data_IF_001278661353
#
_entry.id   IF_001278661353
#
_cell.length_a   1.000
_cell.length_b   1.000
_cell.length_c   1.000
_cell.angle_alpha   90.00
_cell.angle_beta   90.00
_cell.angle_gamma   90.00
#
_symmetry.space_group_name_H-M   'P 1'
#
loop_
_entity.id
_entity.type
_entity.pdbx_description
1 polymer ?
#
# COMPACT_ATOMS: atom_id res chain seq x y z
N UNK A 1 36.76 28.21 53.29
CA UNK A 1 37.14 29.35 52.35
C UNK A 1 36.50 28.33 51.12
N UNK A 2 35.28 29.63 50.55
CA UNK A 2 33.99 28.94 49.29
C UNK A 2 34.54 28.68 48.33
N UNK A 3 34.33 27.76 47.53
CA UNK A 3 33.89 28.26 45.82
C UNK A 3 33.58 27.18 45.59
N UNK A 4 32.28 26.12 45.40
CA UNK A 4 31.46 26.21 44.57
C UNK A 4 31.53 25.58 43.06
N UNK A 5 31.44 24.29 42.90
CA UNK A 5 30.90 23.57 41.09
C UNK A 5 30.06 24.95 40.09
N UNK A 6 30.24 24.66 38.94
CA UNK A 6 30.21 23.73 38.12
C UNK A 6 30.39 23.88 36.71
N UNK A 7 30.71 22.23 35.72
CA UNK A 7 30.41 22.29 34.83
C UNK A 7 30.44 21.02 34.78
N UNK A 8 29.41 19.22 34.54
CA UNK A 8 28.06 19.47 33.40
C UNK A 8 28.49 19.81 32.53
N UNK A 9 29.56 19.39 31.49
CA UNK A 9 30.06 19.45 30.20
C UNK A 9 30.15 17.94 29.48
N UNK A 10 28.55 17.85 28.33
CA UNK A 10 28.72 17.25 27.54
C UNK A 10 28.17 15.69 27.69
N UNK A 11 26.74 15.41 28.27
CA UNK A 11 25.84 14.33 27.57
C UNK A 11 25.08 14.96 26.24
N UNK A 12 26.31 14.62 25.32
CA UNK A 12 25.85 15.34 24.09
C UNK A 12 25.11 14.43 23.15
N UNK A 13 23.63 14.74 23.79
CA UNK A 13 22.74 14.05 23.23
C UNK A 13 22.91 13.46 21.15
N UNK A 14 23.52 12.29 21.06
CA UNK A 14 23.13 11.60 20.17
C UNK A 14 21.57 11.26 19.69
N UNK A 15 20.61 12.22 20.38
CA UNK A 15 19.07 11.93 19.37
C UNK A 15 19.36 13.12 18.29
N UNK A 16 20.26 11.87 17.42
CA UNK A 16 20.46 12.32 16.15
C UNK A 16 18.78 12.06 15.78
N UNK A 17 17.89 13.36 15.66
CA UNK A 17 16.86 13.53 14.88
C UNK A 17 16.76 12.89 13.52
N UNK A 18 17.04 11.48 13.37
CA UNK A 18 16.41 11.18 12.08
C UNK A 18 15.41 11.36 11.78
N UNK A 19 15.41 12.61 10.99
CA UNK A 19 14.13 12.95 9.87
C UNK A 19 13.37 12.01 9.73
N UNK A 20 12.69 11.61 9.94
CA UNK A 20 11.98 10.77 9.97
C UNK A 20 11.36 10.95 8.29
N UNK A 21 11.95 10.26 7.40
CA UNK A 21 11.25 10.61 5.66
C UNK A 21 10.09 10.86 5.60
N UNK A 22 9.58 10.26 4.31
CA UNK A 22 8.26 10.18 4.36
C UNK A 22 7.47 9.13 5.34
N UNK A 23 8.52 8.18 5.97
CA UNK A 23 7.66 7.33 6.86
C UNK A 23 6.75 7.96 8.02
N UNK A 24 5.68 8.05 7.54
CA UNK A 24 3.69 8.36 8.30
C UNK A 24 2.70 7.47 8.02
N UNK A 25 1.99 7.18 9.42
CA UNK A 25 0.85 6.28 9.32
C UNK A 25 1.25 4.72 9.41
N UNK A 26 2.96 4.47 9.45
CA UNK A 26 3.33 3.00 9.12
C UNK A 26 4.09 2.45 7.83
N UNK A 27 3.87 3.69 6.87
CA UNK A 27 4.15 3.41 5.93
C UNK A 27 4.96 5.20 5.33
N UNK A 28 5.91 4.16 4.12
CA UNK A 28 6.78 5.05 3.51
C UNK A 28 6.21 5.85 2.21
N UNK A 29 5.82 7.31 2.27
CA UNK A 29 5.24 7.48 1.18
C UNK A 29 6.40 8.10 0.09
N UNK A 30 5.81 7.48 -1.31
CA UNK A 30 6.47 7.80 -2.59
C UNK A 30 5.84 8.82 -2.97
N UNK A 31 6.19 9.88 -3.74
CA UNK A 31 5.39 11.42 -4.36
C UNK A 31 5.90 10.82 -5.72
N UNK A 32 4.63 10.97 -6.60
CA UNK A 32 4.59 11.02 -8.21
C UNK A 32 4.57 12.60 -8.70
N UNK A 33 4.14 12.37 -9.66
CA UNK A 33 3.68 13.10 -10.86
C UNK A 33 3.66 12.94 -11.97
N UNK A 34 2.83 14.01 -13.15
CA UNK A 34 2.65 13.55 -14.13
C UNK A 34 1.45 12.68 -14.41
N UNK A 35 1.09 11.67 -15.20
CA UNK A 35 -0.28 10.91 -15.71
C UNK A 35 0.18 9.57 -14.45
N UNK A 36 -1.08 9.02 -13.86
CA UNK A 36 -0.82 8.47 -13.11
C UNK A 36 -1.18 7.37 -13.85
N UNK A 37 -0.29 6.20 -13.94
CA UNK A 37 -0.49 5.04 -14.64
C UNK A 37 -1.14 3.85 -13.95
N UNK A 38 -2.41 3.53 -14.10
CA UNK A 38 -3.06 2.91 -13.01
C UNK A 38 -2.84 1.50 -12.44
N UNK A 39 -2.39 0.78 -13.09
CA UNK A 39 -2.25 -0.80 -13.27
C UNK A 39 -0.99 -0.92 -12.49
N UNK A 40 -0.34 0.57 -12.28
CA UNK A 40 0.66 0.41 -11.02
C UNK A 40 0.54 0.65 -9.76
N UNK A 41 -0.26 1.60 -9.76
CA UNK A 41 -0.80 2.30 -8.25
C UNK A 41 -1.72 1.31 -7.96
N UNK A 42 -2.45 0.35 -8.69
CA UNK A 42 -3.57 -0.82 -8.25
C UNK A 42 -2.44 -1.83 -7.68
N UNK A 43 -1.44 -2.40 -8.58
CA UNK A 43 -0.17 -3.24 -7.89
C UNK A 43 0.49 -2.65 -6.66
N UNK A 44 0.56 -1.04 -6.37
CA UNK A 44 1.52 -0.89 -5.39
C UNK A 44 0.69 -0.69 -4.30
N UNK A 45 -0.60 -0.40 -4.20
CA UNK A 45 -1.39 -0.50 -3.09
C UNK A 45 -1.79 -2.08 -2.70
N UNK A 46 -1.85 -2.94 -3.56
CA UNK A 46 -2.07 -4.13 -3.82
C UNK A 46 -0.95 -5.17 -2.69
N UNK A 47 -0.09 -4.83 -3.26
CA UNK A 47 1.39 -4.69 -2.51
C UNK A 47 1.83 -4.28 -0.78
N UNK A 48 1.03 -3.03 -0.48
CA UNK A 48 1.68 -2.23 0.22
C UNK A 48 1.76 -2.59 1.41
N UNK A 49 1.05 -3.63 1.96
CA UNK A 49 1.09 -4.53 3.32
C UNK A 49 2.20 -4.70 3.98
N UNK A 50 3.34 -5.70 2.78
CA UNK A 50 4.37 -6.51 2.34
C UNK A 50 5.39 -5.46 2.66
N UNK A 51 5.32 -4.16 2.08
CA UNK A 51 5.92 -3.23 1.70
C UNK A 51 5.97 -2.03 2.31
N UNK A 52 5.00 -2.11 3.15
CA UNK A 52 4.70 -0.57 4.06
C UNK A 52 4.99 0.19 2.50
N UNK A 53 5.03 0.34 1.84
CA UNK A 53 5.27 1.38 0.68
C UNK A 53 3.93 1.64 0.17
N UNK A 54 3.38 3.36 0.35
CA UNK A 54 2.24 3.83 -0.76
C UNK A 54 2.84 4.94 -1.48
N UNK A 55 2.24 5.30 -2.71
CA UNK A 55 2.07 6.18 -3.59
C UNK A 55 1.39 7.54 -3.36
N UNK A 56 1.53 8.69 -3.92
CA UNK A 56 0.56 10.02 -3.21
C UNK A 56 1.01 10.86 -5.12
N UNK A 57 -0.02 10.87 -5.84
CA UNK A 57 0.24 11.41 -6.65
C UNK A 57 0.32 13.10 -6.64
N UNK A 58 1.11 14.04 -6.50
CA UNK A 58 1.27 15.51 -6.00
C UNK A 58 0.57 16.26 -6.57
N UNK A 59 0.81 16.00 -8.52
CA UNK A 59 0.57 17.06 -9.38
C UNK A 59 -0.62 16.32 -10.60
N UNK A 60 -1.14 16.75 -11.27
CA UNK A 60 -1.95 16.85 -12.84
C UNK A 60 -0.86 16.62 -13.65
N UNK A 61 -1.19 17.39 -14.98
CA UNK A 61 -0.84 18.06 -16.37
C UNK A 61 0.59 18.80 -16.34
N UNK A 62 -0.08 19.84 -15.26
CA UNK A 62 0.87 20.67 -15.26
C UNK A 62 2.20 21.01 -14.05
N UNK A 63 3.44 20.41 -14.47
CA UNK A 63 4.44 20.48 -13.37
C UNK A 63 5.48 21.24 -13.57
N UNK A 64 6.20 21.82 -12.70
CA UNK A 64 7.18 22.73 -12.63
C UNK A 64 8.71 22.15 -12.11
N UNK A 65 9.37 22.72 -12.15
CA UNK A 65 11.16 22.37 -11.99
C UNK A 65 10.66 22.13 -10.36
N UNK A 66 10.59 23.64 -10.14
CA UNK A 66 10.75 23.39 -8.38
C UNK A 66 9.58 22.23 -7.62
N UNK A 67 8.49 21.47 -8.07
CA UNK A 67 7.81 20.16 -7.56
C UNK A 67 8.81 19.48 -7.75
N UNK A 68 9.24 19.29 -9.24
CA UNK A 68 10.01 18.34 -9.74
C UNK A 68 11.37 17.96 -8.50
N UNK A 69 12.24 18.74 -8.41
CA UNK A 69 13.09 19.18 -7.02
C UNK A 69 12.74 18.51 -6.29
N UNK A 70 11.29 19.26 -6.06
CA UNK A 70 11.20 18.64 -4.41
C UNK A 70 10.56 17.59 -4.28
N UNK A 71 9.99 17.12 -4.85
CA UNK A 71 9.65 15.40 -5.10
C UNK A 71 10.81 14.41 -5.05
N UNK A 72 11.91 14.94 -5.88
CA UNK A 72 12.75 14.01 -5.72
C UNK A 72 13.79 14.34 -4.47
N UNK A 73 13.71 15.59 -3.85
CA UNK A 73 14.79 15.71 -2.69
C UNK A 73 13.75 14.96 -1.51
N UNK A 74 12.47 14.55 -1.39
CA UNK A 74 12.13 13.94 -0.60
C UNK A 74 11.84 12.44 -0.94
N UNK A 75 11.47 11.80 -1.63
CA UNK A 75 11.45 10.68 -2.22
C UNK A 75 13.26 10.31 -1.83
N UNK A 76 14.05 11.04 -2.23
CA UNK A 76 15.82 10.11 -2.11
C UNK A 76 15.88 9.86 -0.45
N UNK A 77 15.37 10.53 0.24
CA UNK A 77 15.05 10.51 1.82
C UNK A 77 14.81 9.54 1.67
N UNK A 78 13.42 9.21 1.44
CA UNK A 78 12.58 7.79 1.58
C UNK A 78 13.19 6.52 1.22
N UNK A 79 13.91 6.52 -0.20
CA UNK A 79 14.84 5.45 -0.72
C UNK A 79 15.32 5.14 -0.10
N UNK A 80 16.43 6.77 0.91
CA UNK A 80 17.61 5.72 1.72
C UNK A 80 16.78 4.95 3.11
N UNK A 81 15.88 5.48 3.71
CA UNK A 81 15.23 4.92 5.05
C UNK A 81 14.23 3.27 4.55
N UNK A 82 14.13 3.40 3.14
CA UNK A 82 13.52 1.99 2.74
C UNK A 82 14.73 0.99 2.57
N UNK A 83 16.13 2.00 1.94
CA UNK A 83 16.96 0.98 1.41
C UNK A 83 17.93 0.59 3.02
N UNK A 84 17.69 1.28 3.46
CA UNK A 84 18.32 0.43 5.27
C UNK A 84 17.54 -0.66 5.62
N UNK A 85 16.09 -0.33 5.55
CA UNK A 85 14.83 -1.95 5.81
C UNK A 85 15.53 -2.75 5.01
N UNK A 86 14.90 -2.77 3.68
CA UNK A 86 15.45 -3.71 2.78
C UNK A 86 15.90 -4.27 1.74
N UNK A 87 17.28 -3.33 2.44
CA UNK A 87 18.87 -4.29 1.46
C UNK A 87 18.68 -2.90 -0.01
N UNK A 88 19.60 -3.13 -0.25
CA UNK A 88 20.22 -2.16 -1.62
C UNK A 88 19.58 -2.69 -2.92
N UNK A 89 18.72 -4.04 -2.85
CA UNK A 89 18.15 -4.82 -4.02
C UNK A 89 16.86 -4.63 -3.64
N UNK A 90 16.33 -3.73 -3.32
CA UNK A 90 14.66 -3.65 -2.88
C UNK A 90 14.00 -2.91 -3.80
N UNK A 91 14.44 -1.99 -4.55
CA UNK A 91 13.34 -1.91 -5.57
C UNK A 91 13.56 -3.19 -7.04
N UNK A 92 14.78 -3.71 -7.18
CA UNK A 92 14.20 -4.84 -7.85
C UNK A 92 13.30 -6.06 -7.32
N UNK A 93 13.59 -6.74 -5.49
CA UNK A 93 12.40 -7.32 -5.39
C UNK A 93 10.76 -6.75 -5.38
N UNK A 94 10.77 -5.54 -4.72
CA UNK A 94 9.64 -4.56 -5.32
C UNK A 94 8.76 -4.63 -6.60
N UNK A 95 9.81 -4.11 -7.82
CA UNK A 95 9.29 -4.14 -8.76
C UNK A 95 8.84 -5.75 -9.52
N UNK A 96 9.73 -6.96 -9.01
CA UNK A 96 9.34 -8.14 -9.31
C UNK A 96 7.78 -8.67 -8.57
N UNK A 97 7.46 -7.57 -6.99
CA UNK A 97 6.46 -7.95 -7.17
C UNK A 97 5.39 -7.15 -7.45
N UNK A 98 5.38 -5.79 -8.03
CA UNK A 98 4.40 -5.24 -8.72
C UNK A 98 4.14 -5.87 -9.93
N UNK A 99 5.30 -6.33 -10.78
CA UNK A 99 4.57 -7.01 -11.92
C UNK A 99 4.16 -8.41 -11.98
N UNK A 100 4.61 -8.85 -10.94
CA UNK A 100 3.69 -10.23 -10.72
C UNK A 100 2.20 -10.09 -9.64
N UNK A 101 1.94 -8.88 -9.28
CA UNK A 101 0.83 -9.23 -8.60
C UNK A 101 -0.37 -9.16 -9.48
N UNK A 102 -0.51 -8.88 -10.50
CA UNK A 102 -1.24 -8.95 -11.54
C UNK A 102 -1.89 -10.59 -12.16
N UNK A 103 -1.06 -11.44 -11.29
CA UNK A 103 -1.01 -12.97 -11.46
C UNK A 103 -1.81 -13.54 -10.17
N UNK A 104 -1.27 -12.85 -9.15
CA UNK A 104 -2.36 -13.30 -8.06
C UNK A 104 -3.14 -13.15 -7.98
N UNK A 105 -3.79 -11.43 -8.08
CA UNK A 105 -5.41 -11.51 -8.68
C UNK A 105 -6.14 -12.28 -9.20
N UNK A 106 -5.39 -12.85 -10.61
CA UNK A 106 -5.79 -14.14 -11.30
C UNK A 106 -6.32 -15.06 -10.28
N UNK A 107 -5.30 -15.92 -8.93
CA UNK A 107 -5.50 -16.94 -8.78
C UNK A 107 -6.46 -16.68 -7.30
N UNK A 108 -6.62 -15.32 -6.75
CA UNK A 108 -7.40 -14.93 -5.75
C UNK A 108 -8.99 -15.34 -6.75
N UNK A 109 -8.99 -14.70 -7.97
CA UNK A 109 -10.52 -14.79 -8.63
C UNK A 109 -10.63 -16.10 -9.37
N UNK A 110 -9.85 -16.95 -9.05
CA UNK A 110 -9.86 -18.62 -9.26
C UNK A 110 -11.01 -19.07 -8.08
N UNK A 111 -10.31 -18.78 -6.78
CA UNK A 111 -10.98 -19.07 -5.25
C UNK A 111 -12.31 -18.78 -5.40
N UNK A 112 -11.98 -16.99 -5.40
CA UNK A 112 -13.61 -16.00 -5.58
C UNK A 112 -14.83 -16.76 -6.60
N UNK A 113 -14.62 -17.10 -7.60
CA UNK A 113 -15.38 -17.62 -8.52
C UNK A 113 -16.28 -18.84 -8.61
N UNK A 114 -15.02 -20.26 -7.69
CA UNK A 114 -15.88 -21.01 -7.26
C UNK A 114 -16.08 -21.77 -5.97
N UNK A 115 -16.53 -20.33 -5.27
CA UNK A 115 -16.34 -20.77 -3.55
C UNK A 115 -18.21 -20.07 -3.67
N UNK A 116 -18.95 -20.96 -2.97
CA UNK A 116 -19.90 -20.42 -2.70
C UNK A 116 -20.74 -19.64 -2.03
N UNK A 117 -20.31 -19.30 -0.66
CA UNK A 117 -20.18 -18.02 0.43
C UNK A 117 -20.23 -16.66 -0.72
N UNK A 118 -18.89 -16.64 -1.14
CA UNK A 118 -18.86 -15.86 -2.02
C UNK A 118 -19.72 -14.95 -3.00
N UNK A 119 -20.43 -16.48 -3.69
CA UNK A 119 -21.27 -16.31 -4.94
C UNK A 119 -22.67 -15.87 -4.46
N UNK A 120 -22.54 -16.34 -2.76
CA UNK A 120 -24.04 -16.06 -2.01
C UNK A 120 -24.03 -14.78 -1.60
N UNK A 121 -23.24 -14.32 -1.41
CA UNK A 121 -23.04 -12.88 -1.19
C UNK A 121 -23.24 -11.91 -1.97
N UNK A 122 -22.64 -12.39 -3.41
CA UNK A 122 -22.44 -11.29 -4.47
C UNK A 122 -23.92 -10.88 -4.98
N UNK A 123 -24.96 -11.87 -4.91
CA UNK A 123 -26.74 -11.67 -5.29
C UNK A 123 -27.41 -11.32 -4.53
N UNK A 124 -27.14 -11.02 -2.92
CA UNK A 124 -27.64 -10.09 -1.78
C UNK A 124 -27.34 -8.79 -2.05
N UNK A 125 -26.53 -8.11 -2.85
CA UNK A 125 -25.88 -7.36 -4.02
C UNK A 125 -26.39 -6.94 -5.18
N UNK A 126 -27.05 -7.65 -5.85
CA UNK A 126 -27.25 -8.15 -7.04
C UNK A 126 -26.39 -7.43 -8.39
N UNK A 127 -25.48 -8.29 -7.49
CA UNK A 127 -24.28 -8.59 -8.75
C UNK A 127 -23.59 -9.68 -8.96
N UNK A 128 -23.52 -9.50 -10.40
CA UNK A 128 -22.95 -10.50 -11.35
C UNK A 128 -21.85 -11.07 -11.28
N UNK A 129 -21.57 -12.57 -11.34
CA UNK A 129 -20.32 -12.56 -11.36
C UNK A 129 -19.48 -12.27 -11.73
N UNK A 130 -19.55 -11.93 -13.53
CA UNK A 130 -18.84 -11.36 -14.49
C UNK A 130 -18.83 -9.38 -14.60
N UNK A 131 -19.93 -9.45 -13.17
CA UNK A 131 -19.49 -7.50 -13.34
C UNK A 131 -18.92 -7.19 -11.83
N UNK A 132 -18.24 -8.16 -11.45
CA UNK A 132 -17.39 -7.92 -10.10
C UNK A 132 -16.53 -6.86 -9.80
N UNK A 133 -16.93 -5.08 -10.03
CA UNK A 133 -16.15 -4.33 -9.23
C UNK A 133 -15.15 -4.59 -7.74
N UNK A 134 -13.87 -4.60 -8.03
CA UNK A 134 -13.49 -5.65 -6.09
C UNK A 134 -11.85 -4.45 -6.37
N UNK A 135 -11.01 -4.25 -4.92
CA UNK A 135 -10.16 -3.96 -4.81
C UNK A 135 -9.59 -5.50 -4.03
N UNK A 136 -8.30 -5.79 -4.50
CA UNK A 136 -7.41 -7.04 -3.92
C UNK A 136 -6.44 -6.27 -3.48
N UNK A 137 -6.14 -7.44 -1.96
CA UNK A 137 -4.82 -6.32 -0.92
C UNK A 137 -4.10 -8.07 -0.58
N UNK A 138 -2.68 -7.91 -0.80
CA UNK A 138 -2.02 -8.87 -0.24
C UNK A 138 -1.72 -8.62 1.02
N UNK A 139 -2.32 -9.24 2.27
CA UNK A 139 -2.16 -9.22 3.78
C UNK A 139 -1.02 -10.24 4.40
N UNK A 140 -0.70 -11.16 3.28
CA UNK A 140 0.77 -12.04 3.75
C UNK A 140 0.48 -12.31 2.28
N UNK A 141 1.63 -13.77 2.31
CA UNK A 141 1.80 -14.95 1.37
C UNK A 141 0.50 -15.66 1.29
N UNK A 142 -0.18 -15.92 0.30
CA UNK A 142 -0.95 -16.51 -0.04
C UNK A 142 -2.27 -16.42 0.40
N UNK A 143 -2.69 -15.17 1.79
CA UNK A 143 -3.46 -14.70 2.24
C UNK A 143 -3.92 -13.13 1.59
N UNK A 144 -5.48 -13.20 1.07
CA UNK A 144 -5.85 -11.68 0.53
C UNK A 144 -6.95 -10.79 0.97
N UNK A 145 -6.88 -9.73 1.27
CA UNK A 145 -8.49 -8.90 1.58
C UNK A 145 -8.79 -8.62 0.01
N UNK A 146 -10.21 -8.71 0.21
CA UNK A 146 -10.53 -8.30 -0.92
C UNK A 146 -12.08 -7.30 -0.73
N UNK A 147 -12.21 -6.23 -1.11
CA UNK A 147 -13.22 -5.60 -1.04
C UNK A 147 -14.39 -5.83 -2.38
N UNK A 148 -15.67 -5.90 -2.00
CA UNK A 148 -16.37 -5.87 -3.58
C UNK A 148 -17.17 -4.42 -3.27
N UNK A 149 -17.63 -3.93 -4.32
CA UNK A 149 -17.89 -2.68 -4.61
C UNK A 149 -19.41 -2.99 -5.74
N UNK A 150 -20.07 -1.95 -5.43
CA UNK A 150 -21.21 -1.98 -6.52
C UNK A 150 -21.58 -0.53 -6.35
N UNK A 151 -20.92 -0.27 -8.06
CA UNK A 151 -21.22 1.13 -8.33
C UNK A 151 -22.77 1.46 -9.03
N UNK A 152 -23.95 0.71 -8.74
CA UNK A 152 -25.17 1.03 -8.97
C UNK A 152 -25.83 1.65 -8.04
N UNK A 153 -25.33 0.79 -6.77
CA UNK A 153 -25.82 1.38 -5.61
C UNK A 153 -26.12 3.06 -4.93
N UNK A 154 -27.16 3.69 -5.11
CA UNK A 154 -26.98 4.83 -4.99
C UNK A 154 -26.59 5.96 -3.59
N UNK A 155 -26.60 4.48 -2.98
CA UNK A 155 -25.77 5.29 -1.47
C UNK A 155 -24.64 5.61 -1.57
N UNK A 156 -24.41 6.45 -0.69
CA UNK A 156 -22.80 7.22 -0.02
C UNK A 156 -21.65 6.12 0.18
N UNK A 157 -22.50 4.63 0.58
CA UNK A 157 -21.64 3.76 0.56
C UNK A 157 -21.39 2.45 -0.36
N UNK A 158 -20.63 2.78 -1.20
CA UNK A 158 -20.24 1.67 -2.41
C UNK A 158 -19.79 0.53 -2.38
N UNK A 159 -18.99 0.21 -1.12
CA UNK A 159 -18.44 -1.12 -0.24
C UNK A 159 -19.97 -2.16 -0.49
N UNK A 160 -19.94 -3.15 -0.49
CA UNK A 160 -20.97 -4.40 -0.18
C UNK A 160 -20.65 -5.23 0.80
N UNK A 161 -19.45 -6.41 0.35
CA UNK A 161 -18.14 -6.24 1.61
C UNK A 161 -17.16 -6.53 1.27
N UNK A 162 -16.97 -6.84 2.42
CA UNK A 162 -15.14 -7.85 2.35
C UNK A 162 -15.27 -9.17 2.38
N UNK A 163 -14.41 -9.71 1.67
CA UNK A 163 -13.74 -11.09 2.50
C UNK A 163 -11.79 -11.26 2.42
N UNK A 164 -11.66 -12.18 3.10
CA UNK A 164 -10.67 -12.66 3.20
C UNK A 164 -10.11 -13.84 2.25
N UNK A 165 -9.22 -14.15 1.29
CA UNK A 165 -9.09 -15.30 0.46
C UNK A 165 -7.75 -15.73 1.01
N UNK A 166 -7.70 -16.83 1.20
CA UNK A 166 -6.12 -17.74 1.24
C UNK A 166 -6.40 -18.77 -0.24
N UNK A 167 -5.30 -18.20 -1.06
CA UNK A 167 -5.49 -19.14 -2.55
C UNK A 167 -4.42 -20.24 -2.43
N UNK A 168 -3.89 -20.69 -1.27
CA UNK A 168 -3.28 -21.58 -1.11
C UNK A 168 -4.33 -23.23 -0.49
N UNK A 169 -5.06 -22.87 0.72
CA UNK A 169 -6.03 -23.36 1.19
C UNK A 169 -7.31 -23.82 0.28
N UNK A 170 -7.54 -22.47 -0.35
CA UNK A 170 -8.82 -21.92 -1.34
C UNK A 170 -9.75 -21.82 -0.49
N UNK A 171 -9.88 -21.26 0.60
CA UNK A 171 -11.27 -20.85 1.73
C UNK A 171 -11.12 -19.16 1.19
N UNK A 172 -12.39 -18.98 1.80
CA UNK A 172 -12.94 -17.32 1.47
C UNK A 172 -13.82 -17.50 3.28
N UNK A 173 -13.89 -16.36 4.04
CA UNK A 173 -14.11 -16.03 4.89
C UNK A 173 -14.31 -14.96 4.84
N UNK A 174 -16.21 -14.60 4.98
CA UNK A 174 -16.40 -12.91 5.04
C UNK A 174 -16.08 -12.27 6.46
N UNK A 175 -15.49 -11.07 6.15
CA UNK A 175 -14.92 -10.14 7.21
C UNK A 175 -15.55 -9.12 7.44
N UNK A 176 -16.62 -8.11 7.03
CA UNK A 176 -17.17 -7.10 6.81
C UNK A 176 -18.50 -7.54 5.86
#
# INVERSE_FOLDING_TARGET
MLKKLPFLLILMIFFSCVKKGSYRGGYYWIYSYGYPRMDFYEAAEGISEKWKIKYHSVSGCLIDQKLMDSVESENKKTYAEIEKKYGKDWRKKYNKDIDGFMMKKVDVMDVLITNELFRNELKKYYIEIYDVDKNVKELSDDLYEVVVYNEKLKAKNKECFTVSVNTKDRTVNLIR
#
